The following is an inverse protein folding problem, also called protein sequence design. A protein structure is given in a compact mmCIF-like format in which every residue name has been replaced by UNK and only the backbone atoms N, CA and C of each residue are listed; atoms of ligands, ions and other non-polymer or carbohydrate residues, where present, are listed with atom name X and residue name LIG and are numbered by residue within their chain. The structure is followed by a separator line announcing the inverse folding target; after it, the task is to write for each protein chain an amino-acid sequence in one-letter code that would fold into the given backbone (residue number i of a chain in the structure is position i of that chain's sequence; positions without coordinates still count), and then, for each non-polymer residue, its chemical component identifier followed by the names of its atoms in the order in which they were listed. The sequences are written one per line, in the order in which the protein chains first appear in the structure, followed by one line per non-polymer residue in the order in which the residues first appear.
data_IF_331199078234
#
_entry.id   IF_331199078234
#
_cell.length_a   1.000
_cell.length_b   1.000
_cell.length_c   1.000
_cell.angle_alpha   90.00
_cell.angle_beta   90.00
_cell.angle_gamma   90.00
#
_symmetry.space_group_name_H-M   'P 1'
#
loop_
_entity.id
_entity.type
_entity.pdbx_description
1 polymer ?
#
# COMPACT_ATOMS: atom_id res chain seq x y z
N UNK A 1 1.26 24.52 -39.16
CA UNK A 1 2.16 22.71 -39.09
C UNK A 1 3.60 22.94 -37.29
N UNK A 2 3.72 24.47 -37.47
CA UNK A 2 4.46 24.87 -36.21
C UNK A 2 3.97 24.43 -35.23
N UNK A 3 3.05 25.54 -35.32
CA UNK A 3 1.77 25.22 -33.87
C UNK A 3 0.98 24.26 -33.62
N UNK A 4 0.46 23.53 -34.16
CA UNK A 4 0.26 21.96 -34.21
C UNK A 4 1.50 21.53 -32.97
N UNK A 5 2.47 20.93 -33.90
CA UNK A 5 3.43 20.26 -32.80
C UNK A 5 3.74 21.16 -31.57
N UNK A 6 3.67 22.70 -31.57
CA UNK A 6 3.78 22.86 -30.27
C UNK A 6 2.59 22.41 -29.12
N UNK A 7 1.46 22.85 -29.54
CA UNK A 7 0.38 22.08 -28.99
C UNK A 7 0.21 20.88 -28.51
N UNK A 8 0.94 19.62 -29.43
CA UNK A 8 0.98 18.45 -29.19
C UNK A 8 2.30 18.29 -27.89
N UNK A 9 3.40 19.08 -28.37
CA UNK A 9 4.29 18.80 -27.48
C UNK A 9 3.90 19.27 -25.73
N UNK A 10 2.84 20.68 -25.70
CA UNK A 10 2.33 21.24 -24.40
C UNK A 10 1.58 20.14 -23.87
N UNK A 11 0.85 19.13 -24.60
CA UNK A 11 -0.34 18.61 -23.82
C UNK A 11 0.64 17.36 -23.36
N UNK A 12 1.55 16.66 -24.18
CA UNK A 12 2.48 15.59 -23.41
C UNK A 12 3.39 15.57 -22.67
N UNK A 13 3.52 16.66 -22.19
CA UNK A 13 4.24 17.61 -20.97
C UNK A 13 3.30 17.73 -19.73
N UNK A 14 2.55 18.35 -20.09
CA UNK A 14 1.33 18.68 -19.13
C UNK A 14 0.57 17.24 -18.49
N UNK A 15 0.45 16.95 -19.44
CA UNK A 15 0.04 14.82 -19.26
C UNK A 15 0.59 14.49 -18.27
N UNK A 16 2.39 14.04 -18.48
CA UNK A 16 2.99 13.71 -18.08
C UNK A 16 3.34 14.27 -16.42
N UNK A 17 3.49 15.80 -15.99
CA UNK A 17 3.46 16.37 -15.38
C UNK A 17 2.17 16.23 -14.16
N UNK A 18 0.79 15.81 -14.89
CA UNK A 18 -0.65 15.86 -13.72
C UNK A 18 -0.19 14.20 -13.52
N UNK A 19 0.21 13.33 -14.18
CA UNK A 19 0.21 11.75 -13.73
C UNK A 19 1.09 11.74 -12.72
N UNK A 20 2.17 12.83 -12.64
CA UNK A 20 3.47 12.93 -11.35
C UNK A 20 2.99 13.59 -10.26
N UNK A 21 2.15 14.61 -10.17
CA UNK A 21 1.65 15.34 -9.03
C UNK A 21 0.37 14.45 -8.49
N UNK A 22 -0.42 14.17 -9.35
CA UNK A 22 -1.69 13.16 -8.64
C UNK A 22 -1.34 11.94 -8.12
N UNK A 23 0.31 11.30 -8.53
CA UNK A 23 0.78 9.79 -8.66
C UNK A 23 -0.27 8.76 -9.17
N UNK A 24 -0.43 9.37 -10.28
CA UNK A 24 -1.08 7.83 -11.12
C UNK A 24 -0.42 7.42 -11.48
N UNK A 25 -0.60 5.47 -11.35
CA UNK A 25 0.12 4.34 -12.01
C UNK A 25 -0.34 4.24 -13.21
N UNK A 26 -0.17 4.78 -14.17
CA UNK A 26 -0.17 4.83 -15.66
C UNK A 26 1.00 4.33 -16.59
N UNK A 27 1.56 3.49 -16.09
CA UNK A 27 2.71 2.89 -16.48
C UNK A 27 3.40 2.95 -17.93
N UNK A 28 2.05 2.08 -18.70
CA UNK A 28 1.83 2.21 -20.06
C UNK A 28 1.94 3.39 -21.01
N UNK A 29 1.29 4.12 -20.66
CA UNK A 29 0.74 5.17 -21.01
C UNK A 29 1.85 6.62 -20.87
N UNK A 30 2.30 6.51 -19.57
CA UNK A 30 4.04 6.85 -19.35
C UNK A 30 4.93 6.76 -19.93
N UNK A 31 4.82 5.51 -20.42
CA UNK A 31 5.84 5.19 -21.92
C UNK A 31 5.43 5.51 -22.85
N UNK A 32 4.17 4.98 -23.44
CA UNK A 32 4.16 5.90 -24.70
C UNK A 32 4.72 7.66 -25.21
N UNK A 33 4.14 7.70 -23.87
CA UNK A 33 3.91 9.41 -24.22
C UNK A 33 5.77 9.89 -24.04
N UNK A 34 6.43 9.17 -23.03
CA UNK A 34 7.27 9.77 -22.50
C UNK A 34 8.76 9.21 -23.36
N UNK A 35 8.41 8.09 -24.49
CA UNK A 35 9.40 7.59 -25.02
C UNK A 35 9.23 8.76 -25.95
N UNK A 36 8.30 8.94 -26.88
CA UNK A 36 7.86 9.70 -27.85
C UNK A 36 8.88 11.16 -27.54
N UNK A 37 8.83 11.79 -26.20
CA UNK A 37 8.90 13.07 -25.71
C UNK A 37 10.72 13.25 -25.90
N UNK A 38 10.90 11.90 -25.18
CA UNK A 38 12.54 11.72 -25.49
C UNK A 38 13.22 11.63 -26.42
N UNK A 39 12.19 11.05 -27.53
CA UNK A 39 13.09 11.03 -28.78
C UNK A 39 13.32 11.72 -29.70
N UNK A 40 12.09 12.37 -29.73
CA UNK A 40 11.71 13.56 -30.58
C UNK A 40 11.43 15.09 -30.21
N UNK A 41 11.37 15.08 -29.20
CA UNK A 41 11.67 16.58 -28.18
C UNK A 41 12.46 16.51 -27.28
N UNK A 42 13.59 16.08 -27.06
CA UNK A 42 14.58 16.18 -25.62
C UNK A 42 14.94 17.49 -25.74
N UNK A 43 15.43 18.32 -26.91
CA UNK A 43 15.90 19.47 -27.09
C UNK A 43 15.01 20.85 -26.36
N UNK A 44 13.85 20.74 -26.62
CA UNK A 44 12.74 21.76 -26.11
C UNK A 44 11.90 21.37 -24.55
N UNK A 45 12.33 20.49 -24.11
CA UNK A 45 11.76 20.11 -22.61
C UNK A 45 12.87 21.10 -21.52
N UNK A 46 13.68 21.51 -21.94
CA UNK A 46 14.68 22.33 -20.64
C UNK A 46 14.98 21.44 -19.75
N UNK A 47 14.96 21.73 -18.39
CA UNK A 47 15.19 21.00 -17.36
C UNK A 47 14.14 20.14 -16.74
N UNK A 48 13.02 20.14 -17.37
CA UNK A 48 12.23 19.10 -17.06
C UNK A 48 12.45 17.68 -17.60
N UNK A 49 13.25 17.59 -18.88
CA UNK A 49 13.97 16.31 -19.41
C UNK A 49 14.19 15.30 -18.17
N UNK A 50 14.76 15.95 -17.31
CA UNK A 50 15.29 14.89 -16.41
C UNK A 50 14.41 14.38 -15.44
N UNK A 51 13.18 14.95 -14.72
CA UNK A 51 12.18 14.74 -14.19
C UNK A 51 11.28 13.28 -14.72
N UNK A 52 11.13 14.12 -16.15
CA UNK A 52 10.72 12.95 -17.11
C UNK A 52 11.56 11.61 -17.78
N UNK A 53 12.76 11.99 -17.61
CA UNK A 53 14.01 10.94 -17.71
C UNK A 53 13.25 9.74 -16.51
N UNK A 54 13.48 10.29 -15.12
CA UNK A 54 13.08 9.54 -14.31
C UNK A 54 11.56 8.78 -14.35
N UNK A 55 10.47 9.29 -14.42
CA UNK A 55 9.20 8.91 -14.54
C UNK A 55 8.54 7.90 -15.43
N UNK A 56 9.18 7.97 -16.89
CA UNK A 56 9.79 6.94 -18.07
C UNK A 56 10.76 5.71 -17.11
N UNK A 57 12.04 6.16 -16.58
CA UNK A 57 12.16 4.81 -16.07
C UNK A 57 11.87 3.99 -15.13
N UNK A 58 10.73 4.36 -14.19
CA UNK A 58 9.86 4.12 -13.05
C UNK A 58 8.72 3.39 -14.25
N UNK A 59 8.41 3.98 -15.48
CA UNK A 59 7.29 3.41 -15.69
C UNK A 59 8.02 2.08 -16.61
N UNK A 60 9.10 2.06 -16.83
CA UNK A 60 9.36 1.46 -17.83
C UNK A 60 9.87 0.20 -17.14
N UNK A 61 10.40 -0.31 -15.99
CA UNK A 61 10.60 -0.93 -15.11
C UNK A 61 8.90 -1.63 -14.51
N UNK A 62 7.82 -0.93 -14.48
CA UNK A 62 6.45 -1.54 -14.21
C UNK A 62 6.09 -2.78 -15.62
N UNK A 63 6.36 -2.12 -16.81
CA UNK A 63 6.20 -2.54 -18.06
C UNK A 63 7.48 -3.08 -18.60
N UNK A 64 8.48 -3.60 -17.84
CA UNK A 64 9.31 -4.99 -18.13
C UNK A 64 10.16 -4.58 -19.66
N UNK A 65 10.14 -3.16 -19.38
CA UNK A 65 11.14 -2.45 -20.11
C UNK A 65 12.71 -2.00 -20.37
N UNK A 66 13.30 -3.12 -20.15
CA UNK A 66 14.87 -2.84 -19.48
C UNK A 66 15.18 -1.89 -20.21
N UNK A 67 15.07 -2.27 -21.89
CA UNK A 67 15.89 -1.39 -22.39
C UNK A 67 15.95 -0.11 -22.25
N UNK A 68 14.52 0.59 -22.10
CA UNK A 68 14.19 1.92 -22.15
C UNK A 68 14.58 2.07 -20.79
N UNK A 69 14.30 1.66 -20.04
CA UNK A 69 14.79 2.12 -18.24
C UNK A 69 16.25 1.84 -18.36
N UNK A 70 16.72 1.37 -19.01
CA UNK A 70 18.04 1.21 -18.65
C UNK A 70 19.01 2.34 -19.50
N UNK A 71 18.36 3.02 -20.37
CA UNK A 71 18.44 4.21 -20.94
C UNK A 71 18.63 5.26 -20.71
N UNK A 72 17.10 5.48 -19.96
CA UNK A 72 17.25 6.21 -18.89
C UNK A 72 18.09 6.45 -17.68
N UNK A 73 18.25 5.79 -17.01
CA UNK A 73 19.24 5.42 -15.94
C UNK A 73 20.35 5.88 -16.59
N UNK A 74 21.11 5.68 -17.83
CA UNK A 74 22.34 6.34 -18.30
C UNK A 74 22.39 7.81 -18.41
N UNK A 75 21.60 8.15 -18.63
CA UNK A 75 21.38 9.64 -18.86
C UNK A 75 21.25 10.32 -17.86
N UNK A 76 20.62 9.94 -16.64
CA UNK A 76 20.28 10.26 -15.56
C UNK A 76 21.99 10.12 -14.77
N UNK A 77 22.47 9.39 -14.79
CA UNK A 77 24.06 8.78 -14.13
C UNK A 77 24.99 9.79 -14.55
N UNK A 78 24.90 9.84 -16.15
CA UNK A 78 25.44 11.11 -16.89
C UNK A 78 25.80 12.51 -16.21
N UNK A 79 24.20 12.89 -16.07
CA UNK A 79 24.05 14.50 -15.48
C UNK A 79 24.51 14.57 -14.19
N UNK A 80 23.52 13.37 -13.42
CA UNK A 80 24.07 13.88 -12.13
C UNK A 80 24.94 12.78 -11.12
N UNK A 81 25.98 12.65 -11.66
CA UNK A 81 27.03 11.56 -10.99
C UNK A 81 27.49 11.60 -9.35
N UNK A 82 26.91 10.69 -8.36
CA UNK A 82 26.76 10.39 -7.45
C UNK A 82 25.55 11.00 -6.28
N UNK A 83 24.79 11.44 -7.18
CA UNK A 83 22.81 11.84 -6.63
C UNK A 83 22.52 10.34 -6.33
N UNK A 84 22.18 10.24 -4.84
CA UNK A 84 21.09 9.37 -4.57
C UNK A 84 20.54 8.91 -4.64
N UNK A 85 19.32 10.16 -5.76
CA UNK A 85 18.42 9.42 -6.38
C UNK A 85 18.79 8.76 -7.30
N UNK A 86 19.64 8.75 -8.29
CA UNK A 86 20.42 8.24 -9.29
C UNK A 86 20.68 6.59 -8.85
N UNK A 87 21.29 6.59 -7.72
CA UNK A 87 21.53 5.13 -6.87
C UNK A 87 20.40 4.31 -6.70
N UNK A 88 19.24 5.11 -6.03
CA UNK A 88 18.23 4.45 -5.99
C UNK A 88 17.34 3.87 -6.99
N UNK A 89 17.74 4.88 -8.05
CA UNK A 89 16.71 4.06 -9.34
C UNK A 89 17.69 3.09 -10.17
N UNK A 90 19.09 2.95 -10.16
CA UNK A 90 19.63 1.70 -9.95
C UNK A 90 19.44 0.57 -9.36
N UNK A 91 19.27 0.87 -8.48
CA UNK A 91 18.75 -0.10 -7.06
C UNK A 91 17.08 -0.93 -7.76
N UNK A 92 16.62 0.51 -8.16
CA UNK A 92 14.92 -0.08 -8.66
C UNK A 92 14.80 -1.31 -9.91
N UNK A 93 15.97 -0.60 -10.51
CA UNK A 93 16.34 -1.85 -11.49
C UNK A 93 16.86 -3.33 -11.45
N UNK A 94 17.80 -2.98 -10.30
CA UNK A 94 18.20 -4.24 -9.87
C UNK A 94 17.43 -5.08 -9.06
N UNK A 95 16.04 -4.57 -8.41
CA UNK A 95 15.29 -5.46 -8.02
C UNK A 95 13.89 -5.53 -9.18
N UNK A 96 13.99 -5.30 -10.34
CA UNK A 96 13.22 -5.53 -11.14
C UNK A 96 14.09 -6.84 -11.83
N UNK A 97 15.66 -6.82 -12.14
CA UNK A 97 16.17 -7.86 -12.58
C UNK A 97 15.94 -8.75 -11.38
N UNK A 98 15.27 -9.00 -10.51
CA UNK A 98 15.44 -10.00 -9.29
C UNK A 98 16.61 -10.31 -8.61
N UNK A 99 17.70 -9.08 -8.74
CA UNK A 99 19.31 -9.06 -8.34
C UNK A 99 19.05 -8.29 -6.77
N UNK A 100 18.52 -9.26 -6.05
CA UNK A 100 18.33 -8.29 -4.44
C UNK A 100 19.33 -8.52 -3.92
N UNK A 101 20.48 -8.97 -4.07
CA UNK A 101 21.52 -9.29 -3.25
C UNK A 101 22.60 -7.88 -3.52
N UNK A 102 22.35 -7.22 -5.03
CA UNK A 102 23.33 -6.12 -5.51
C UNK A 102 22.32 -5.18 -5.01
N UNK A 103 20.77 -5.04 -5.33
CA UNK A 103 19.82 -4.01 -4.95
C UNK A 103 20.16 -3.56 -3.32
N UNK A 104 20.52 -4.85 -2.48
CA UNK A 104 20.38 -4.37 -1.10
C UNK A 104 21.99 -3.83 -0.61
N UNK A 105 23.04 -4.51 -1.41
CA UNK A 105 24.25 -3.52 -0.76
C UNK A 105 23.99 -2.16 -1.72
N UNK A 106 23.12 -1.55 -2.93
CA UNK A 106 23.44 -0.45 -3.54
C UNK A 106 22.47 0.20 -2.23
N UNK A 107 21.51 -0.14 -1.52
CA UNK A 107 20.72 0.41 -0.53
C UNK A 107 21.76 0.97 0.35
N UNK A 108 22.45 -0.17 1.18
CA UNK A 108 23.12 -0.09 2.25
C UNK A 108 23.90 0.89 2.07
N UNK A 109 25.13 1.20 0.74
CA UNK A 109 25.50 2.27 0.61
C UNK A 109 25.15 3.33 0.56
N UNK A 110 23.67 3.69 0.10
CA UNK A 110 22.68 4.50 -0.10
C UNK A 110 22.59 5.47 1.77
N UNK A 111 22.11 4.34 2.66
CA UNK A 111 22.17 4.28 4.06
C UNK A 111 23.42 4.68 4.67
N UNK A 112 24.41 4.51 4.29
CA UNK A 112 25.84 4.87 4.98
C UNK A 112 25.99 6.40 4.79
N UNK A 113 26.08 6.30 3.56
CA UNK A 113 25.99 7.95 3.26
C UNK A 113 25.23 9.33 4.31
N UNK A 114 23.68 8.46 4.16
CA UNK A 114 22.46 9.13 4.55
C UNK A 114 21.75 7.90 4.97
N UNK A 115 21.69 7.73 6.58
CA UNK A 115 21.04 6.90 7.30
C UNK A 115 19.49 7.21 7.68
N UNK A 116 19.10 8.59 7.19
CA UNK A 116 17.90 9.55 6.95
C UNK A 116 17.44 8.95 6.17
N UNK A 117 17.63 8.10 5.01
CA UNK A 117 17.40 8.30 3.47
C UNK A 117 15.62 6.99 3.71
N UNK A 118 14.90 7.76 4.05
CA UNK A 118 13.58 6.76 4.82
C UNK A 118 13.28 6.28 3.00
N UNK A 119 13.36 6.79 1.80
CA UNK A 119 13.67 5.73 0.36
C UNK A 119 14.06 4.45 0.50
N UNK A 120 15.29 5.02 0.39
CA UNK A 120 16.41 3.47 0.40
C UNK A 120 15.68 2.65 1.56
N UNK A 121 15.76 3.12 2.35
CA UNK A 121 15.58 1.86 3.73
C UNK A 121 14.24 1.09 3.40
N UNK A 122 12.86 1.99 3.13
CA UNK A 122 11.29 1.30 2.31
C UNK A 122 12.11 0.09 1.45
N UNK A 123 12.37 0.98 0.25
CA UNK A 123 13.47 -0.51 -0.90
C UNK A 123 13.84 -1.52 -0.21
N UNK A 124 14.44 -1.42 1.13
CA UNK A 124 15.30 -2.49 1.59
C UNK A 124 14.73 -3.37 2.12
N UNK A 125 13.18 -3.25 2.49
CA UNK A 125 12.49 -3.29 3.70
C UNK A 125 11.35 -4.55 2.42
N UNK A 126 11.46 -3.63 1.45
CA UNK A 126 10.28 -4.18 0.60
C UNK A 126 11.14 -5.16 -0.48
N UNK A 127 12.61 -5.61 -0.71
CA UNK A 127 13.59 -6.67 -0.80
C UNK A 127 13.35 -7.92 -0.17
N UNK A 128 13.46 -7.78 1.22
CA UNK A 128 13.28 -8.46 2.31
C UNK A 128 12.05 -9.10 1.94
N UNK A 129 11.14 -8.76 2.24
CA UNK A 129 9.93 -8.97 2.16
C UNK A 129 9.70 -9.75 0.92
N UNK A 130 10.05 -9.44 0.26
CA UNK A 130 10.16 -9.66 -1.49
C UNK A 130 10.84 -11.58 -1.62
N UNK A 131 11.84 -11.65 -0.44
CA UNK A 131 12.92 -12.36 -0.34
C UNK A 131 12.43 -13.43 0.63
N UNK A 132 11.34 -13.42 1.25
CA UNK A 132 10.25 -14.14 2.52
C UNK A 132 11.32 -13.84 3.57
N UNK A 133 12.19 -13.11 3.71
CA UNK A 133 12.91 -12.73 5.15
C UNK A 133 11.88 -11.70 6.26
N UNK A 134 10.63 -12.74 6.30
CA UNK A 134 9.82 -11.56 7.64
C UNK A 134 10.33 -11.58 8.55
N UNK A 135 11.58 -12.21 9.09
CA UNK A 135 11.85 -11.79 10.66
C UNK A 135 12.83 -10.24 10.98
N UNK A 136 13.49 -10.05 9.61
CA UNK A 136 14.40 -9.57 9.38
C UNK A 136 13.16 -7.87 8.74
N UNK A 137 12.47 -8.26 7.48
CA UNK A 137 11.34 -7.24 7.62
C UNK A 137 10.92 -6.33 8.58
N UNK A 138 10.68 -7.37 9.74
CA UNK A 138 9.68 -6.71 11.10
C UNK A 138 10.98 -6.03 11.81
N UNK A 139 12.25 -6.74 11.92
CA UNK A 139 13.42 -6.10 12.83
C UNK A 139 13.69 -4.68 11.65
N UNK A 140 13.85 -4.30 10.89
CA UNK A 140 14.09 -3.24 10.36
C UNK A 140 12.85 -2.34 9.73
N UNK A 141 11.66 -2.82 9.92
CA UNK A 141 10.69 -1.72 9.99
C UNK A 141 9.82 -1.13 11.66
N UNK A 142 10.67 -2.06 12.34
CA UNK A 142 10.84 -1.76 14.40
C UNK A 142 11.70 -0.44 13.92
N UNK A 143 12.84 -0.96 13.42
CA UNK A 143 13.82 0.11 13.82
C UNK A 143 13.40 1.44 13.26
N UNK A 144 12.88 1.41 11.94
CA UNK A 144 12.30 2.54 11.15
C UNK A 144 11.54 3.49 11.77
N UNK A 145 10.58 2.67 12.03
CA UNK A 145 9.13 3.40 12.91
C UNK A 145 9.96 4.02 14.52
N UNK A 146 10.58 3.58 14.73
CA UNK A 146 11.03 4.15 15.79
C UNK A 146 11.96 5.72 15.66
N UNK A 147 12.42 5.96 15.07
CA UNK A 147 12.45 7.45 14.05
C UNK A 147 11.60 8.03 13.52
N UNK A 148 10.54 7.07 12.91
CA UNK A 148 9.12 7.45 11.75
C UNK A 148 8.30 7.41 12.40
N UNK A 149 7.74 7.94 13.28
CA UNK A 149 6.62 7.14 14.21
C UNK A 149 5.28 7.46 13.73
N UNK A 150 5.35 8.96 12.73
CA UNK A 150 4.01 9.54 11.96
C UNK A 150 3.93 8.50 10.84
N UNK A 151 4.26 7.24 10.17
CA UNK A 151 4.94 6.71 8.67
C UNK A 151 3.52 5.94 8.97
N UNK A 152 2.35 5.90 8.29
CA UNK A 152 1.25 5.10 8.49
C UNK A 152 1.21 3.91 7.69
N UNK A 153 1.84 3.95 6.58
CA UNK A 153 2.25 3.11 5.49
C UNK A 153 3.12 1.96 5.67
N UNK A 154 4.07 2.70 6.99
CA UNK A 154 4.46 1.44 7.34
C UNK A 154 4.13 0.77 8.59
N UNK A 155 3.64 1.53 9.50
CA UNK A 155 3.11 0.66 10.34
C UNK A 155 1.96 -0.16 9.92
N UNK A 156 1.17 -0.30 8.88
CA UNK A 156 -0.23 -0.68 8.06
C UNK A 156 1.31 -1.82 7.65
N UNK A 157 2.21 -1.82 6.73
CA UNK A 157 3.39 -2.96 6.26
C UNK A 157 3.76 -3.88 7.56
N UNK A 158 3.96 -3.31 8.87
CA UNK A 158 4.31 -3.57 10.03
C UNK A 158 3.11 -4.71 10.35
N UNK A 159 1.97 -4.14 10.57
CA UNK A 159 0.85 -5.32 10.95
C UNK A 159 0.23 -5.94 10.36
N UNK A 160 0.40 -5.99 8.74
CA UNK A 160 0.58 -7.24 8.00
C UNK A 160 1.29 -8.21 7.99
N UNK A 161 2.94 -7.99 8.68
CA UNK A 161 3.47 -9.07 8.87
C UNK A 161 3.89 -9.60 9.84
N UNK A 162 2.89 -9.31 11.03
CA UNK A 162 3.06 -9.93 12.46
C UNK A 162 2.08 -10.51 12.11
N UNK A 163 0.76 -10.23 10.99
CA UNK A 163 -0.34 -11.19 10.66
C UNK A 163 0.09 -12.34 10.07
N UNK A 164 0.94 -12.61 9.27
CA UNK A 164 1.75 -13.50 8.37
C UNK A 164 2.31 -14.28 9.32
N UNK A 165 3.36 -13.71 10.50
CA UNK A 165 3.69 -14.60 11.17
C UNK A 165 2.83 -15.13 12.16
N UNK A 166 2.06 -14.66 12.87
CA UNK A 166 0.56 -15.29 13.29
C UNK A 166 0.92 -14.52 14.98
N UNK A 167 1.76 -13.59 14.99
CA UNK A 167 2.30 -12.66 15.74
C UNK A 167 0.70 -11.13 16.02
N UNK A 168 -0.63 -12.18 16.49
CA UNK A 168 -1.37 -11.49 16.59
C UNK A 168 -1.52 -10.31 17.15
N UNK A 169 -0.99 -10.45 18.43
CA UNK A 169 -0.68 -9.32 20.03
C UNK A 169 0.04 -8.44 19.17
N UNK A 170 1.25 -8.04 18.18
CA UNK A 170 1.80 -6.93 17.93
C UNK A 170 1.41 -6.42 16.68
N UNK A 171 0.35 -7.15 15.52
CA UNK A 171 -0.53 -6.86 14.69
C UNK A 171 -1.80 -6.04 15.51
N UNK A 172 -2.19 -6.04 16.50
CA UNK A 172 -2.90 -5.86 16.69
C UNK A 172 -2.61 -3.91 17.52
N UNK A 173 -1.33 -4.24 18.11
CA UNK A 173 -0.84 -2.94 18.66
C UNK A 173 -0.62 -2.21 17.62
N UNK A 174 0.04 -2.24 16.48
CA UNK A 174 0.43 -1.60 14.90
C UNK A 174 -1.07 -1.02 14.47
N UNK A 175 -1.83 -1.85 14.66
CA UNK A 175 -3.75 -1.79 13.85
C UNK A 175 -4.41 -0.44 15.31
N UNK A 176 -3.92 -0.26 16.62
CA UNK A 176 -4.38 0.66 17.42
C UNK A 176 -3.79 1.74 16.86
N UNK A 177 -2.27 2.01 16.87
CA UNK A 177 -1.55 3.18 16.04
C UNK A 177 -1.82 3.87 14.82
N UNK A 178 -2.67 2.81 14.04
CA UNK A 178 -3.36 3.49 12.83
C UNK A 178 -4.86 4.06 12.91
N UNK A 179 -5.80 3.23 14.01
CA UNK A 179 -6.84 3.79 14.28
C UNK A 179 -6.74 5.16 15.22
N UNK A 180 -5.67 5.08 16.34
CA UNK A 180 -5.42 6.70 16.80
C UNK A 180 -5.33 7.82 15.83
N UNK A 181 -4.42 7.64 14.67
CA UNK A 181 -4.26 8.84 13.78
C UNK A 181 -4.87 8.61 12.17
N UNK A 182 -5.70 7.67 12.20
CA UNK A 182 -6.90 7.87 11.53
C UNK A 182 -8.53 7.29 11.80
N UNK A 183 -9.19 7.82 12.91
CA UNK A 183 -10.17 7.19 13.55
C UNK A 183 -11.66 7.26 12.66
N UNK A 184 -11.80 8.12 11.52
CA UNK A 184 -12.34 7.70 10.41
C UNK A 184 -12.25 6.52 9.67
N UNK A 185 -11.34 6.10 9.14
CA UNK A 185 -10.66 4.92 8.33
C UNK A 185 -11.14 3.91 8.63
N UNK A 186 -12.57 3.42 7.96
CA UNK A 186 -12.93 1.53 8.50
C UNK A 186 -12.65 0.91 8.03
N UNK A 187 -11.23 1.07 7.29
CA UNK A 187 -10.30 -0.37 7.08
C UNK A 187 -9.96 -0.49 8.26
N UNK A 188 -9.22 0.48 9.12
CA UNK A 188 -8.16 -0.48 10.27
C UNK A 188 -8.97 -0.16 11.61
N UNK A 189 -10.40 -0.52 11.61
CA UNK A 189 -10.87 -0.86 12.59
C UNK A 189 -12.03 -2.17 12.14
N UNK A 190 -12.08 -2.41 11.23
CA UNK A 190 -12.28 -4.26 10.14
C UNK A 190 -11.12 -4.48 10.56
N UNK A 191 -10.04 -4.56 10.17
CA UNK A 191 -8.55 -5.05 10.39
C UNK A 191 -8.15 -5.63 11.56
N UNK A 192 -8.38 -4.41 12.48
CA UNK A 192 -8.32 -4.55 13.74
C UNK A 192 -9.10 -5.87 14.46
N UNK A 193 -10.87 -5.27 14.05
CA UNK A 193 -11.72 -6.30 14.72
C UNK A 193 -11.28 -8.06 13.87
N UNK A 194 -11.34 -8.37 12.71
CA UNK A 194 -9.93 -9.24 12.67
C UNK A 194 -9.36 -9.81 13.44
N UNK A 195 -8.07 -9.27 13.50
CA UNK A 195 -7.06 -9.79 14.45
C UNK A 195 -7.83 -10.27 15.73
N UNK A 196 -8.81 -9.00 16.50
CA UNK A 196 -8.85 -9.53 17.80
C UNK A 196 -10.19 -10.91 17.55
N UNK A 197 -10.27 -11.08 15.99
CA UNK A 197 -11.81 -12.39 16.05
C UNK A 197 -11.16 -13.51 16.28
N UNK A 198 -9.36 -12.70 15.26
CA UNK A 198 -8.37 -14.55 14.90
C UNK A 198 -7.89 -14.92 16.47
N UNK A 199 -7.73 -14.04 17.35
CA UNK A 199 -6.52 -14.28 18.81
C UNK A 199 -8.11 -14.61 19.79
N UNK A 200 -9.21 -15.11 19.41
CA UNK A 200 -10.18 -15.78 20.08
C UNK A 200 -10.53 -15.25 21.63
N UNK A 201 -10.95 -16.34 22.36
CA UNK A 201 -11.35 -16.17 23.69
C UNK A 201 -12.59 -15.24 23.84
N UNK A 202 -13.19 -15.25 24.96
CA UNK A 202 -14.72 -14.01 24.85
C UNK A 202 -14.46 -12.56 25.02
N UNK A 203 -13.40 -12.49 26.06
CA UNK A 203 -12.84 -10.70 25.20
C UNK A 203 -12.40 -10.53 24.37
N UNK A 204 -11.30 -10.83 23.91
CA UNK A 204 -11.63 -10.02 22.18
C UNK A 204 -12.73 -10.96 21.38
N UNK A 205 -13.31 -11.44 21.16
CA UNK A 205 -14.76 -11.92 20.69
C UNK A 205 -15.52 -10.87 20.73
N UNK A 206 -15.72 -10.37 21.95
CA UNK A 206 -16.74 -8.99 22.29
C UNK A 206 -15.63 -7.66 21.93
N UNK A 207 -14.67 -7.55 21.73
CA UNK A 207 -13.84 -6.30 21.11
C UNK A 207 -13.94 -6.52 19.89
N UNK A 208 -13.51 -8.08 19.15
CA UNK A 208 -14.15 -7.80 17.50
C UNK A 208 -15.36 -7.25 17.08
N UNK A 209 -16.37 -7.94 17.83
CA UNK A 209 -17.58 -7.56 17.43
C UNK A 209 -18.24 -5.96 17.49
N UNK A 210 -17.60 -5.17 18.85
CA UNK A 210 -17.47 -3.65 19.10
C UNK A 210 -17.00 -2.74 17.70
N UNK A 211 -15.59 -3.44 17.39
CA UNK A 211 -15.12 -2.61 16.30
C UNK A 211 -15.70 -3.07 14.78
N UNK A 212 -16.37 -4.33 14.38
CA UNK A 212 -16.72 -4.60 13.32
C UNK A 212 -17.71 -3.79 12.92
N UNK A 213 -18.75 -3.32 14.40
CA UNK A 213 -19.69 -2.78 14.23
C UNK A 213 -19.10 -0.85 14.08
N UNK A 214 -18.31 -0.56 14.81
CA UNK A 214 -17.71 1.06 14.54
C UNK A 214 -17.05 1.10 13.14
N UNK A 215 -16.54 0.05 12.38
CA UNK A 215 -16.23 -0.26 10.80
C UNK A 215 -17.26 0.19 10.41
N UNK A 216 -18.55 -1.02 10.37
CA UNK A 216 -19.95 -0.32 9.89
C UNK A 216 -20.86 1.09 9.37
N UNK A 217 -20.34 1.81 10.84
CA UNK A 217 -21.01 2.61 10.87
C UNK A 217 -20.40 3.77 10.49
N UNK A 218 -18.93 3.83 10.11
CA UNK A 218 -17.76 4.12 9.20
C UNK A 218 -17.83 4.03 7.26
N UNK A 219 -18.66 2.95 7.13
CA UNK A 219 -18.97 2.47 6.06
C UNK A 219 -20.05 1.39 6.13
N UNK A 220 -20.80 1.84 6.01
CA UNK A 220 -22.39 0.53 6.16
C UNK A 220 -22.42 -0.52 4.74
N UNK A 221 -21.58 -0.22 3.73
CA UNK A 221 -21.42 -1.43 2.67
C UNK A 221 -19.98 -1.78 2.51
N UNK A 222 -19.75 -1.45 4.01
CA UNK A 222 -18.07 -2.96 4.04
C UNK A 222 -19.03 -4.16 4.89
N UNK A 223 -18.69 -4.93 3.84
CA UNK A 223 -19.20 -6.64 3.69
C UNK A 223 -18.06 -7.32 4.60
N UNK A 224 -16.99 -7.14 4.87
CA UNK A 224 -16.18 -8.09 5.69
C UNK A 224 -16.66 -7.47 7.15
N UNK A 225 -16.55 -6.34 7.26
CA UNK A 225 -17.15 -6.13 8.44
C UNK A 225 -18.46 -6.49 8.74
N UNK A 226 -19.60 -6.21 8.61
CA UNK A 226 -20.84 -7.39 8.29
C UNK A 226 -21.11 -8.71 8.75
N UNK A 227 -19.78 -9.31 7.83
CA UNK A 227 -19.68 -10.34 8.21
C UNK A 227 -19.33 -11.25 9.32
N UNK A 228 -18.00 -9.86 10.13
CA UNK A 228 -17.20 -9.85 11.12
C UNK A 228 -18.26 -9.34 12.36
N UNK A 229 -19.22 -8.90 11.89
CA UNK A 229 -20.29 -8.57 13.03
C UNK A 229 -20.71 -9.52 13.50
N UNK A 230 -21.97 -10.52 12.12
CA UNK A 230 -22.80 -11.76 11.90
C UNK A 230 -21.30 -12.98 13.43
N UNK A 231 -20.48 -13.01 12.98
CA UNK A 231 -19.68 -14.42 13.27
C UNK A 231 -19.33 -14.02 14.74
N UNK A 232 -18.73 -12.60 15.21
CA UNK A 232 -18.56 -12.23 16.07
C UNK A 232 -19.65 -12.76 17.33
N UNK A 233 -20.97 -11.82 16.74
CA UNK A 233 -21.90 -11.86 17.54
C UNK A 233 -22.60 -13.41 17.69
N UNK A 234 -22.41 -14.06 16.71
CA UNK A 234 -23.26 -15.46 16.41
C UNK A 234 -22.40 -16.32 18.13
N UNK A 235 -20.55 -16.40 17.56
CA UNK A 235 -19.80 -17.12 18.73
C UNK A 235 -20.26 -16.83 20.38
N UNK A 236 -20.13 -15.10 20.20
CA UNK A 236 -20.43 -14.94 21.22
C UNK A 236 -21.71 -15.59 22.26
N UNK A 237 -23.13 -15.55 21.24
CA UNK A 237 -24.23 -15.91 21.99
C UNK A 237 -24.31 -17.46 22.22
N UNK A 238 -23.51 -17.90 21.32
CA UNK A 238 -23.10 -19.69 21.17
C UNK A 238 -22.43 -19.88 22.80
N UNK A 239 -21.47 -19.11 23.63
CA UNK A 239 -20.68 -19.23 24.20
C UNK A 239 -21.35 -19.71 25.95
N UNK A 240 -21.24 -20.51 26.45
CA UNK A 240 -21.63 -20.77 27.59
C UNK A 240 -21.18 -20.05 28.67
N UNK A 241 -20.12 -19.25 28.86
CA UNK A 241 -19.57 -18.27 29.61
C UNK A 241 -20.53 -16.87 29.69
N UNK A 242 -21.44 -16.59 28.78
CA UNK A 242 -22.08 -15.60 28.77
C UNK A 242 -23.25 -16.01 29.08
N UNK A 243 -24.21 -14.56 30.24
CA UNK A 243 -25.42 -14.98 31.06
C UNK A 243 -26.32 -14.29 29.39
N UNK A 244 -27.67 -14.58 30.14
CA UNK A 244 -29.09 -14.79 29.02
C UNK A 244 -28.97 -13.22 28.53
N UNK A 245 -28.71 -12.44 29.54
CA UNK A 245 -28.26 -11.11 28.59
C UNK A 245 -28.05 -10.78 27.42
N UNK A 246 -27.03 -11.12 27.44
CA UNK A 246 -25.47 -11.29 26.66
C UNK A 246 -25.91 -11.94 25.75
N UNK A 247 -26.32 -13.03 25.72
CA UNK A 247 -26.64 -14.11 24.78
C UNK A 247 -27.81 -12.96 24.26
N UNK A 248 -29.10 -12.48 24.62
CA UNK A 248 -30.42 -12.51 23.65
C UNK A 248 -29.43 -11.13 23.05
N UNK A 249 -28.67 -9.78 23.54
CA UNK A 249 -28.40 -9.09 23.02
C UNK A 249 -27.09 -9.57 21.56
N UNK A 250 -26.61 -10.51 21.44
CA UNK A 250 -25.88 -10.85 20.54
C UNK A 250 -26.87 -11.50 19.55
N UNK A 251 -27.69 -12.19 19.55
CA UNK A 251 -28.61 -12.94 18.92
C UNK A 251 -29.10 -11.77 18.34
N UNK A 252 -29.83 -10.80 18.73
CA UNK A 252 -29.96 -9.50 17.60
C UNK A 252 -29.11 -8.87 16.81
N UNK A 253 -27.45 -8.70 17.49
CA UNK A 253 -26.73 -8.32 16.44
C UNK A 253 -26.32 -9.09 15.48
N UNK A 254 -26.43 -10.70 15.71
CA UNK A 254 -26.31 -11.70 14.66
C UNK A 254 -27.58 -11.47 13.56
N UNK A 255 -29.04 -11.80 14.11
CA UNK A 255 -30.08 -11.38 13.43
C UNK A 255 -30.35 -10.70 12.40
N UNK A 256 -29.65 -8.98 13.07
CA UNK A 256 -29.92 -7.77 12.30
C UNK A 256 -28.31 -7.99 11.03
N UNK A 257 -27.52 -8.37 11.57
CA UNK A 257 -26.04 -8.76 10.34
C UNK A 257 -26.41 -8.90 9.17
N UNK A 258 -27.42 -10.52 9.68
CA UNK A 258 -27.93 -11.48 8.40
C UNK A 258 -28.72 -10.80 7.32
N UNK A 259 -29.74 -10.34 8.29
CA UNK A 259 -30.97 -9.64 7.08
C UNK A 259 -29.97 -8.30 6.27
N UNK A 260 -29.42 -7.82 6.83
CA UNK A 260 -28.61 -6.81 5.94
C UNK A 260 -27.31 -7.26 5.09
N UNK A 261 -26.90 -8.82 5.11
CA UNK A 261 -26.20 -9.47 4.30
C UNK A 261 -27.19 -10.11 3.20
N UNK A 262 -28.13 -10.82 3.49
CA UNK A 262 -29.48 -11.29 2.85
C UNK A 262 -30.13 -9.96 1.60
N UNK A 263 -29.85 -8.19 2.47
CA UNK A 263 -30.44 -7.51 1.62
C UNK A 263 -29.08 -6.61 0.61
N UNK A 264 -27.88 -6.98 1.04
CA UNK A 264 -26.84 -6.90 -0.29
C UNK A 264 -26.86 -7.67 -1.39
N UNK A 265 -27.27 -8.90 -1.25
CA UNK A 265 -27.25 -10.04 -2.04
C UNK A 265 -28.05 -10.37 -3.10
N UNK A 266 -29.37 -9.64 -2.21
CA UNK A 266 -30.43 -9.11 -3.20
C UNK A 266 -30.48 -8.39 -3.83
N UNK A 267 -29.95 -6.74 -3.98
CA UNK A 267 -29.82 -5.92 -4.33
C UNK A 267 -28.35 -6.42 -5.61
N UNK A 268 -27.44 -7.18 -5.25
CA UNK A 268 -26.56 -7.81 -6.18
C UNK A 268 -27.23 -8.31 -7.33
N UNK A 269 -27.82 -9.32 -6.81
CA UNK A 269 -28.40 -9.95 -7.71
C UNK A 269 -29.37 -9.07 -8.81
N UNK A 270 -29.85 -8.19 -8.48
CA UNK A 270 -31.05 -7.49 -9.05
C UNK A 270 -30.02 -6.63 -10.13
N UNK A 271 -29.21 -6.29 -9.54
CA UNK A 271 -28.02 -5.37 -10.54
C UNK A 271 -27.69 -6.17 -11.40
N UNK A 272 -27.73 -7.10 -11.84
CA UNK A 272 -26.81 -8.32 -12.48
C UNK A 272 -27.50 -9.03 -13.97
N UNK A 273 -28.59 -8.67 -12.99
CA UNK A 273 -29.90 -8.93 -14.03
C UNK A 273 -30.48 -7.90 -15.15
N UNK A 274 -30.18 -6.85 -14.83
CA UNK A 274 -30.35 -5.36 -15.81
C UNK A 274 -28.72 -5.10 -16.48
#
# INVERSE_FOLDING_TARGET
RANVLIIVLTEMRDKLRKWREDNHRNSEQIVDVGEELINEHASKLGDDIWIIYEQVMIAALDCSRDDLAWTCLQELKRQFPGSQRVKRLAGMRLEALEKYEDASKQYDSILQDDPTNTAARKRKISILKAQGKSAEAIRELNEYLEQFVGDQEAWHELSELYINEHDYGKAAFCLEELMMTNPHNHLYCEQYAEVKYTQGGLENLELSRKYFAQALKLNNRNMRALFGLYMSASHIAASPKVNATVKKANVKYATWATNQINRAYQVSYARCLL
#
